data_IF_556925750753
#
_entry.id   IF_556925750753
#
_cell.length_a   1.000
_cell.length_b   1.000
_cell.length_c   1.000
_cell.angle_alpha   90.00
_cell.angle_beta   90.00
_cell.angle_gamma   90.00
#
_symmetry.space_group_name_H-M   'P 1'
#
loop_
_entity.id
_entity.type
_entity.pdbx_description
1 polymer ?
#
# COMPACT_ATOMS: atom_id res chain seq x y z
N UNK A 1 -10.44 37.68 -32.94
CA UNK A 1 -11.51 37.23 -32.04
C UNK A 1 -12.12 36.05 -32.21
N UNK A 2 -11.95 34.77 -32.52
CA UNK A 2 -13.24 33.77 -32.98
C UNK A 2 -13.80 33.63 -32.20
N UNK A 3 -15.60 33.54 -32.16
CA UNK A 3 -16.25 33.88 -32.79
C UNK A 3 -16.01 32.39 -33.58
N UNK A 4 -17.14 31.39 -33.77
CA UNK A 4 -18.33 31.34 -33.00
C UNK A 4 -19.55 29.48 -33.23
N UNK A 5 -20.19 29.38 -31.68
CA UNK A 5 -21.29 28.67 -32.52
C UNK A 5 -21.37 27.24 -32.30
N UNK A 6 -22.07 26.67 -31.35
CA UNK A 6 -23.02 25.80 -31.25
C UNK A 6 -24.02 25.59 -32.52
N UNK A 7 -23.94 23.90 -33.27
CA UNK A 7 -24.99 23.72 -34.08
C UNK A 7 -25.58 22.32 -33.92
N UNK A 8 -26.78 21.70 -34.02
CA UNK A 8 -26.96 20.69 -33.92
C UNK A 8 -27.51 19.90 -34.66
N UNK A 9 -27.45 18.19 -34.62
CA UNK A 9 -28.09 17.10 -36.08
C UNK A 9 -28.85 17.96 -37.07
N UNK A 10 -27.74 16.96 -38.14
CA UNK A 10 -28.80 16.67 -39.24
C UNK A 10 -28.39 15.78 -39.50
N UNK A 11 -29.45 14.72 -39.59
CA UNK A 11 -29.30 13.42 -39.71
C UNK A 11 -29.94 13.37 -41.23
N UNK A 12 -29.15 12.76 -42.32
CA UNK A 12 -29.53 12.38 -43.82
C UNK A 12 -28.43 11.49 -44.28
N UNK A 13 -28.97 10.39 -44.15
CA UNK A 13 -29.18 9.41 -45.59
C UNK A 13 -27.71 9.28 -46.08
N UNK A 14 -27.55 7.61 -45.99
CA UNK A 14 -26.80 6.64 -46.52
C UNK A 14 -26.68 6.75 -48.14
N UNK A 15 -25.33 6.54 -48.54
CA UNK A 15 -24.91 4.93 -48.95
C UNK A 15 -23.53 4.74 -49.15
N UNK A 16 -23.07 3.31 -48.34
CA UNK A 16 -22.54 2.61 -48.67
C UNK A 16 -20.76 2.96 -49.03
N UNK A 17 -20.03 2.92 -48.16
CA UNK A 17 -19.15 1.65 -48.55
C UNK A 17 -18.03 1.85 -47.35
N UNK A 18 -17.52 0.26 -46.81
CA UNK A 18 -15.69 0.26 -45.85
C UNK A 18 -16.70 0.32 -44.15
N UNK A 19 -16.94 0.01 -43.61
CA UNK A 19 -16.73 -0.41 -42.10
C UNK A 19 -15.56 -0.22 -41.73
N UNK A 20 -14.22 0.27 -41.72
CA UNK A 20 -13.61 -0.05 -40.98
C UNK A 20 -13.83 0.50 -39.33
N UNK A 21 -14.03 -0.42 -38.63
CA UNK A 21 -14.28 -0.54 -36.79
C UNK A 21 -13.16 -0.34 -36.53
N UNK A 22 -12.48 0.70 -36.41
CA UNK A 22 -11.44 1.37 -35.07
C UNK A 22 -12.30 1.37 -34.16
N UNK A 23 -12.05 -0.14 -33.57
CA UNK A 23 -11.71 -0.48 -32.27
C UNK A 23 -10.88 0.97 -31.42
N UNK A 24 -11.29 1.99 -31.17
CA UNK A 24 -11.13 2.16 -29.95
C UNK A 24 -11.54 1.70 -28.51
N UNK A 25 -10.91 0.54 -28.13
CA UNK A 25 -10.62 -0.27 -27.12
C UNK A 25 -9.85 1.10 -25.85
N UNK A 26 -10.74 1.83 -25.53
CA UNK A 26 -10.45 2.92 -24.15
C UNK A 26 -10.41 1.45 -23.28
N UNK A 27 -9.21 0.94 -22.79
CA UNK A 27 -8.92 0.24 -22.17
C UNK A 27 -9.27 1.04 -20.76
N UNK A 28 -10.44 0.98 -19.95
CA UNK A 28 -10.40 1.09 -18.97
C UNK A 28 -9.54 0.82 -17.86
N UNK A 29 -8.21 1.40 -16.82
CA UNK A 29 -7.60 0.76 -16.20
C UNK A 29 -8.20 0.79 -15.13
N UNK A 30 -8.69 -0.29 -14.16
CA UNK A 30 -9.49 0.01 -13.33
C UNK A 30 -8.54 0.65 -11.91
N UNK A 31 -9.30 0.97 -11.18
CA UNK A 31 -8.74 1.74 -10.33
C UNK A 31 -9.31 1.35 -8.35
N UNK A 32 -8.58 1.33 -7.62
CA UNK A 32 -9.12 0.69 -6.64
C UNK A 32 -8.22 1.36 -5.25
N UNK A 33 -8.38 0.84 -4.14
CA UNK A 33 -7.40 1.85 -2.81
C UNK A 33 -6.28 0.80 -2.69
N UNK A 34 -5.77 1.53 -2.12
CA UNK A 34 -4.38 1.22 -1.29
C UNK A 34 -4.46 0.85 0.05
N UNK A 35 -3.99 0.00 0.47
CA UNK A 35 -3.90 -0.78 1.84
C UNK A 35 -2.31 -0.94 2.73
N UNK A 36 -1.83 -0.13 3.32
CA UNK A 36 -0.49 -0.89 3.72
C UNK A 36 -0.62 -1.32 5.15
N UNK A 37 0.08 -2.60 5.35
CA UNK A 37 -0.42 -3.23 7.07
C UNK A 37 1.13 -3.47 7.38
N UNK A 38 1.51 -3.90 8.60
CA UNK A 38 2.29 -4.38 8.94
C UNK A 38 2.05 -5.55 9.69
N UNK A 39 3.18 -6.59 9.52
CA UNK A 39 3.22 -8.01 10.02
C UNK A 39 4.48 -8.19 10.68
N UNK A 40 4.36 -9.29 11.89
CA UNK A 40 4.98 -9.79 12.88
C UNK A 40 5.75 -11.16 11.75
N UNK A 41 6.74 -11.07 11.58
CA UNK A 41 7.30 -12.44 11.37
C UNK A 41 6.71 -13.54 11.88
N UNK A 42 6.26 -13.54 12.52
CA UNK A 42 5.88 -14.64 13.16
C UNK A 42 4.61 -14.95 13.64
N UNK A 43 4.13 -13.59 13.43
CA UNK A 43 2.27 -13.73 13.21
C UNK A 43 1.36 -13.57 12.20
N UNK A 44 0.42 -14.56 11.68
CA UNK A 44 -0.49 -14.55 10.62
C UNK A 44 -1.52 -13.40 10.08
N UNK A 45 -1.39 -12.39 11.22
CA UNK A 45 -2.13 -11.10 10.82
C UNK A 45 -1.50 -9.96 11.01
N UNK A 46 -1.87 -9.23 10.29
CA UNK A 46 -1.21 -7.78 10.87
C UNK A 46 -1.72 -7.23 11.79
N UNK A 47 -0.89 -6.56 12.66
CA UNK A 47 -0.59 -5.40 13.77
C UNK A 47 -1.66 -4.18 13.30
N UNK A 48 -1.44 -3.66 12.33
CA UNK A 48 -1.58 -1.98 11.81
C UNK A 48 -1.97 -2.40 10.56
N UNK A 49 -3.51 -1.89 10.34
CA UNK A 49 -3.55 -1.67 9.42
C UNK A 49 -4.40 -0.48 9.05
N UNK A 50 -3.83 0.25 7.31
CA UNK A 50 -4.55 1.04 6.78
C UNK A 50 -5.29 1.78 5.20
N UNK A 51 -5.56 1.95 5.14
CA UNK A 51 -6.37 2.41 4.23
C UNK A 51 -5.69 3.97 3.80
N UNK A 52 -5.02 3.98 2.61
CA UNK A 52 -4.22 5.18 2.12
C UNK A 52 -6.03 5.73 0.72
N UNK A 53 -6.27 6.94 1.37
CA UNK A 53 -7.52 8.12 0.96
C UNK A 53 -6.98 8.44 -0.71
N UNK A 54 -6.42 7.53 -1.36
CA UNK A 54 -6.37 7.88 -2.89
C UNK A 54 -6.37 6.93 -3.28
N UNK A 55 -6.76 6.73 -4.38
CA UNK A 55 -7.08 5.17 -5.43
C UNK A 55 -5.49 4.91 -6.53
N UNK A 56 -5.60 4.04 -6.76
CA UNK A 56 -4.52 3.44 -7.66
C UNK A 56 -4.85 2.73 -8.78
N UNK A 57 -4.47 2.60 -10.20
CA UNK A 57 -4.79 2.01 -10.63
C UNK A 57 -4.66 0.19 -10.12
N UNK A 58 -5.44 -0.81 -10.80
CA UNK A 58 -5.21 -2.14 -10.30
C UNK A 58 -4.16 -2.84 -11.35
N UNK A 59 -3.26 -2.25 -11.44
CA UNK A 59 -2.23 -2.75 -12.58
C UNK A 59 -0.55 -2.78 -11.74
N UNK A 60 0.56 -3.06 -12.63
CA UNK A 60 2.02 -3.41 -11.96
C UNK A 60 2.40 -1.80 -11.47
N UNK A 61 1.56 -0.62 -12.07
CA UNK A 61 2.07 0.72 -12.15
C UNK A 61 1.44 0.98 -10.71
N UNK A 62 0.12 0.53 -10.46
CA UNK A 62 -0.36 1.41 -9.19
C UNK A 62 -0.26 0.07 -7.91
N UNK A 63 0.34 -0.72 -8.50
CA UNK A 63 0.97 -1.54 -7.58
C UNK A 63 2.23 -0.99 -6.91
N UNK A 64 3.60 -0.81 -7.67
CA UNK A 64 4.55 0.40 -7.52
C UNK A 64 4.11 1.27 -6.46
N UNK A 65 3.14 2.03 -7.32
CA UNK A 65 2.98 3.64 -6.40
C UNK A 65 2.40 3.33 -5.08
N UNK A 66 1.79 2.49 -4.92
CA UNK A 66 0.93 1.75 -3.63
C UNK A 66 2.14 1.13 -2.60
N UNK A 67 2.77 0.53 -3.35
CA UNK A 67 4.46 0.55 -2.23
C UNK A 67 5.33 1.71 -1.82
N UNK A 68 5.47 2.34 -2.60
CA UNK A 68 5.87 3.29 -2.27
C UNK A 68 5.38 4.39 -1.58
N UNK A 69 4.19 4.70 -1.06
CA UNK A 69 3.44 5.23 -0.42
C UNK A 69 3.51 4.64 0.82
N UNK A 70 3.55 3.36 0.70
CA UNK A 70 3.11 2.61 2.21
C UNK A 70 4.59 2.67 2.60
N UNK A 71 5.53 2.19 1.85
CA UNK A 71 6.96 2.73 2.71
C UNK A 71 7.50 4.23 2.75
N UNK A 72 6.37 5.29 2.52
CA UNK A 72 6.74 6.90 2.84
C UNK A 72 5.89 7.01 3.63
N UNK A 73 4.69 6.20 4.24
CA UNK A 73 3.86 6.12 5.31
C UNK A 73 4.75 6.07 6.64
N UNK A 74 5.52 4.24 6.40
CA UNK A 74 5.90 4.24 7.41
C UNK A 74 7.53 4.45 8.23
N UNK A 75 8.13 5.02 6.84
CA UNK A 75 8.95 6.02 6.78
C UNK A 75 8.76 7.41 8.06
N UNK A 76 7.61 8.03 7.54
CA UNK A 76 6.80 8.92 8.15
C UNK A 76 6.40 9.03 9.82
N UNK A 77 6.40 7.49 10.03
CA UNK A 77 6.28 6.91 11.15
C UNK A 77 7.21 6.48 11.88
N UNK A 78 8.70 6.65 11.57
CA UNK A 78 9.28 5.50 11.90
C UNK A 78 9.89 5.74 13.44
N UNK A 79 9.85 6.46 13.58
CA UNK A 79 10.26 6.98 15.25
C UNK A 79 8.55 6.42 16.11
N UNK A 80 7.55 6.91 16.06
CA UNK A 80 6.51 6.73 16.31
C UNK A 80 6.06 5.10 16.58
N UNK A 81 6.36 4.33 15.35
CA UNK A 81 5.84 2.76 15.18
C UNK A 81 6.15 2.23 16.09
N UNK A 82 7.37 1.77 17.02
CA UNK A 82 7.59 0.95 18.20
C UNK A 82 6.41 0.92 19.22
N UNK A 83 5.99 2.45 19.48
CA UNK A 83 4.66 2.39 20.43
C UNK A 83 3.59 2.23 19.77
N UNK A 84 3.24 2.53 18.93
CA UNK A 84 2.23 2.35 17.70
C UNK A 84 1.85 0.96 17.86
N UNK A 85 2.78 -0.03 17.35
CA UNK A 85 3.03 -1.81 17.77
C UNK A 85 2.64 -1.38 18.76
N UNK A 86 3.28 -1.64 19.86
CA UNK A 86 3.30 -2.23 21.52
C UNK A 86 2.11 -1.77 21.78
N UNK A 87 0.94 -0.98 21.57
CA UNK A 87 -0.48 -0.24 21.78
C UNK A 87 -1.32 -0.87 21.25
N UNK A 88 -1.14 -1.83 20.00
CA UNK A 88 -1.65 -1.63 19.32
C UNK A 88 -1.57 -4.18 19.57
N UNK A 89 -0.36 -4.22 19.86
CA UNK A 89 -0.23 -5.51 20.93
C UNK A 89 -0.56 -5.90 22.15
N UNK A 90 -0.47 -4.75 22.85
CA UNK A 90 -1.15 -4.78 24.46
C UNK A 90 -0.81 -5.70 25.04
N UNK A 91 0.52 -6.69 25.08
CA UNK A 91 1.27 -7.54 25.03
C UNK A 91 2.32 -7.48 25.60
N UNK A 92 3.16 -8.49 26.42
CA UNK A 92 4.48 -8.58 26.36
C UNK A 92 5.22 -9.62 25.24
N UNK A 93 5.99 -8.83 24.36
CA UNK A 93 6.66 -8.78 23.33
C UNK A 93 8.20 -8.98 23.40
N UNK A 94 9.06 -9.65 22.99
CA UNK A 94 10.33 -9.67 22.92
C UNK A 94 11.31 -9.77 21.51
N UNK A 95 11.95 -9.25 21.38
CA UNK A 95 12.32 -9.25 20.19
C UNK A 95 11.80 -9.18 18.77
N UNK A 96 11.00 -8.58 18.52
CA UNK A 96 9.87 -8.44 17.71
C UNK A 96 10.31 -7.55 16.40
N UNK A 97 10.29 -8.63 15.23
CA UNK A 97 10.71 -8.32 13.72
C UNK A 97 9.39 -7.59 13.29
N UNK A 98 9.37 -6.86 12.36
CA UNK A 98 8.04 -6.36 11.78
C UNK A 98 8.54 -6.38 10.32
N UNK A 99 7.35 -5.98 9.33
CA UNK A 99 8.00 -5.96 8.15
C UNK A 99 6.52 -4.97 7.13
N UNK A 100 6.65 -4.10 6.08
CA UNK A 100 5.48 -3.14 5.90
C UNK A 100 5.16 -4.45 4.49
N UNK A 101 3.89 -4.14 4.46
CA UNK A 101 3.01 -5.02 3.16
C UNK A 101 2.13 -4.00 2.28
N UNK A 102 2.31 -3.92 1.61
CA UNK A 102 1.20 -3.41 0.59
C UNK A 102 -0.22 -4.18 0.25
N UNK A 103 -1.34 -3.89 -0.28
CA UNK A 103 -2.42 -4.47 -1.10
C UNK A 103 -2.80 -3.56 -1.73
N UNK A 104 -3.61 -3.76 -3.51
CA UNK A 104 -3.89 -2.43 -4.08
C UNK A 104 -5.11 -3.65 -4.32
N UNK A 105 -6.50 -2.73 -4.70
CA UNK A 105 -7.69 -2.94 -4.71
C UNK A 105 -8.22 -4.39 -3.76
N UNK A 106 -8.54 -5.49 -4.83
CA UNK A 106 -9.37 -6.59 -3.91
C UNK A 106 -8.16 -7.53 -4.12
N UNK A 107 -6.97 -7.50 -4.02
CA UNK A 107 -5.51 -8.36 -3.86
C UNK A 107 -5.82 -9.62 -2.65
N UNK A 108 -5.97 -10.72 -3.73
CA UNK A 108 -6.26 -11.63 -2.15
C UNK A 108 -4.90 -11.80 -1.30
N UNK A 109 -3.44 -11.13 -2.09
CA UNK A 109 -2.05 -11.40 -1.12
C UNK A 109 -1.81 -10.52 -0.81
N UNK A 110 -0.99 -9.89 -0.11
CA UNK A 110 0.15 -8.85 0.50
C UNK A 110 1.34 -8.82 -0.17
N UNK A 111 1.95 -7.72 -0.55
CA UNK A 111 3.22 -8.04 -0.90
C UNK A 111 4.15 -7.20 -0.35
N UNK A 112 5.34 -7.55 -0.17
CA UNK A 112 6.19 -7.30 0.88
C UNK A 112 6.96 -5.81 0.08
N UNK A 113 6.54 -4.66 0.90
CA UNK A 113 7.27 -3.41 0.55
C UNK A 113 8.68 -3.61 0.12
N UNK A 114 10.01 -4.40 0.39
CA UNK A 114 11.42 -4.23 1.20
C UNK A 114 11.64 -3.55 2.17
N UNK A 115 10.64 -2.82 3.16
CA UNK A 115 11.16 -2.23 4.37
C UNK A 115 10.65 -3.41 5.26
N UNK A 116 11.58 -3.16 6.18
CA UNK A 116 11.51 -3.75 7.24
C UNK A 116 11.87 -3.17 8.33
N UNK A 117 11.74 -3.40 10.11
CA UNK A 117 12.41 -2.48 10.93
C UNK A 117 13.88 -2.90 10.90
N UNK A 118 14.59 -2.40 11.30
CA UNK A 118 16.27 -2.03 11.31
C UNK A 118 16.34 -2.66 12.86
N UNK A 119 15.89 -2.24 14.08
CA UNK A 119 16.18 -2.50 15.31
C UNK A 119 14.63 -3.47 15.63
N UNK A 120 14.78 -4.63 16.51
CA UNK A 120 14.23 -5.27 16.96
C UNK A 120 13.29 -4.43 18.19
N UNK A 121 11.40 -4.11 17.76
CA UNK A 121 10.94 -3.80 19.01
C UNK A 121 10.79 -4.79 20.28
N UNK A 122 10.54 -4.05 21.82
CA UNK A 122 10.30 -4.70 22.53
C UNK A 122 9.25 -3.76 23.33
N UNK A 123 8.04 -4.58 23.69
CA UNK A 123 6.83 -4.78 24.19
C UNK A 123 7.00 -4.99 25.53
N UNK A 124 6.74 -3.92 26.69
CA UNK A 124 6.07 -4.32 28.12
C UNK A 124 4.95 -3.41 28.19
N UNK A 125 3.61 -4.01 28.50
CA UNK A 125 2.47 -3.98 28.96
C UNK A 125 1.50 -2.46 27.76
N UNK A 126 2.25 -3.45 26.71
CA UNK A 126 1.49 -2.49 25.49
C UNK A 126 2.15 -1.22 25.33
N UNK A 127 3.42 -0.83 26.16
CA UNK A 127 4.89 0.35 25.78
C UNK A 127 5.83 -0.38 25.09
N UNK A 128 6.43 0.21 24.38
CA UNK A 128 7.56 0.33 23.94
C UNK A 128 8.92 0.59 24.80
N UNK A 129 9.84 -0.31 25.09
CA UNK A 129 10.98 -0.44 25.71
C UNK A 129 12.28 -0.92 25.20
N UNK A 130 13.53 -0.72 25.45
CA UNK A 130 14.17 -0.96 24.40
C UNK A 130 14.72 -2.37 24.92
N UNK A 131 15.21 -3.16 23.76
CA UNK A 131 15.37 -4.96 23.68
C UNK A 131 16.77 -4.60 24.27
N UNK A 132 16.57 -5.82 25.64
CA UNK A 132 18.03 -6.24 26.22
C UNK A 132 19.33 -6.49 24.64
N UNK A 133 20.28 -5.98 25.13
CA UNK A 133 20.92 -6.32 23.66
C UNK A 133 21.66 -7.80 24.12
N UNK A 134 21.45 -8.62 23.07
CA UNK A 134 22.40 -10.30 23.08
C UNK A 134 23.37 -10.17 24.04
N UNK A 135 23.97 -10.37 25.55
CA UNK A 135 25.18 -10.19 26.40
C UNK A 135 26.48 -10.88 25.26
N UNK A 136 27.28 -10.10 24.83
CA UNK A 136 28.38 -10.57 24.15
C UNK A 136 29.05 -12.40 24.78
N UNK A 137 28.59 -13.05 24.33
CA UNK A 137 29.57 -14.35 25.04
C UNK A 137 30.66 -14.20 25.03
N UNK A 138 31.45 -13.81 26.10
CA UNK A 138 32.00 -14.37 26.56
C UNK A 138 33.15 -15.96 26.43
N UNK A 139 33.44 -15.52 25.57
CA UNK A 139 34.13 -17.01 25.33
C UNK A 139 35.90 -16.59 26.10
N UNK A 140 35.76 -17.43 27.08
CA UNK A 140 36.68 -18.07 28.17
C UNK A 140 37.41 -18.94 27.68
#
# INVERSE_FOLDING_TARGET
MGQYFARERHALVEPATLRVIGLNRQETVEEGGCKCAVFSRQISKSIIERAIPYNVTCDSEGEEKCQQLCVALAESARDQAPQMICKKLNNNVENLQVAVYAKVCEATSWKFTGLKAADPICCHEGKSIACDEPLPMIEN
#
